data_IF_055979502307
#
_entry.id   IF_055979502307
#
_cell.length_a   1.000
_cell.length_b   1.000
_cell.length_c   1.000
_cell.angle_alpha   90.00
_cell.angle_beta   90.00
_cell.angle_gamma   90.00
#
_symmetry.space_group_name_H-M   'P 1'
#
loop_
_entity.id
_entity.type
_entity.pdbx_description
1 polymer ?
#
# COMPACT_ATOMS: atom_id res chain seq x y z
N UNK A 1 -9.97 -25.32 -1.93
CA UNK A 1 -9.04 -24.21 -2.44
C UNK A 1 -8.06 -23.11 -1.85
N UNK A 2 -6.64 -23.60 -2.22
CA UNK A 2 -5.80 -22.57 -0.82
C UNK A 2 -6.09 -21.22 -1.57
N UNK A 3 -6.17 -20.49 -0.94
CA UNK A 3 -6.18 -18.61 -1.48
C UNK A 3 -5.11 -18.65 -1.39
N UNK A 4 -4.34 -17.64 -2.96
CA UNK A 4 -3.17 -17.38 -2.78
C UNK A 4 -3.12 -15.90 -1.79
N UNK A 5 -1.57 -15.52 -1.97
CA UNK A 5 -1.78 -14.34 -0.66
C UNK A 5 -1.67 -12.96 -1.32
N UNK A 6 -2.12 -12.97 -2.65
CA UNK A 6 -2.41 -11.99 -3.10
C UNK A 6 -3.97 -11.44 -3.04
N UNK A 7 -4.65 -12.91 -2.99
CA UNK A 7 -6.29 -12.89 -2.47
C UNK A 7 -6.43 -12.63 -1.35
N UNK A 8 -5.75 -13.11 -0.01
CA UNK A 8 -5.68 -12.86 1.11
C UNK A 8 -5.09 -11.50 1.91
N UNK A 9 -4.38 -10.88 1.50
CA UNK A 9 -3.84 -9.56 1.22
C UNK A 9 -5.01 -8.48 1.12
N UNK A 10 -5.77 -9.07 0.21
CA UNK A 10 -6.60 -8.03 -0.25
C UNK A 10 -8.18 -8.06 0.39
N UNK A 11 -8.41 -9.65 0.68
CA UNK A 11 -9.56 -9.43 1.81
C UNK A 11 -9.59 -9.04 2.96
N UNK A 12 -8.53 -9.15 3.53
CA UNK A 12 -7.56 -8.23 4.95
C UNK A 12 -7.61 -6.99 4.79
N UNK A 13 -7.73 -6.11 4.03
CA UNK A 13 -7.78 -4.91 3.37
C UNK A 13 -9.09 -4.06 3.41
N UNK A 14 -9.81 -5.40 2.42
CA UNK A 14 -11.70 -4.67 3.04
C UNK A 14 -12.30 -5.20 3.79
N UNK A 15 -12.08 -5.81 5.01
CA UNK A 15 -12.21 -6.19 5.99
C UNK A 15 -11.71 -5.03 7.28
N UNK A 16 -10.51 -5.08 7.11
CA UNK A 16 -10.17 -4.25 8.48
C UNK A 16 -10.47 -2.31 7.68
N UNK A 17 -10.71 -2.36 6.60
CA UNK A 17 -10.99 -0.67 6.24
C UNK A 17 -12.04 -0.60 5.05
N UNK A 18 -13.11 -1.50 5.48
CA UNK A 18 -14.17 -1.63 4.57
C UNK A 18 -14.97 -0.27 3.75
N UNK A 19 -14.46 1.14 4.17
CA UNK A 19 -14.99 2.50 3.93
C UNK A 19 -13.84 2.88 2.67
N UNK A 20 -12.63 2.04 2.58
CA UNK A 20 -11.85 2.73 1.54
C UNK A 20 -12.27 2.79 0.04
N UNK A 21 -12.19 3.35 -0.82
CA UNK A 21 -12.53 3.32 -2.65
C UNK A 21 -11.50 2.59 -3.16
N UNK A 22 -12.13 1.29 -3.34
CA UNK A 22 -11.16 0.39 -4.27
C UNK A 22 -11.08 0.73 -5.80
N UNK A 23 -9.73 0.35 -6.13
CA UNK A 23 -9.22 1.23 -7.96
C UNK A 23 -8.21 -0.24 -8.43
N UNK A 24 -8.06 -0.13 -9.40
CA UNK A 24 -7.21 -0.98 -9.79
C UNK A 24 -6.50 0.02 -11.26
N UNK A 25 -4.52 -0.25 -10.81
CA UNK A 25 -3.95 0.34 -11.60
C UNK A 25 -3.12 -1.04 -12.68
N UNK A 26 -3.27 -0.92 -13.55
CA UNK A 26 -2.30 -2.44 -14.68
C UNK A 26 -1.22 -1.72 -15.37
N UNK A 27 -0.91 -1.01 -14.16
CA UNK A 27 0.95 -0.59 -14.52
C UNK A 27 1.08 -0.18 -15.65
N UNK A 28 0.39 0.04 -17.05
CA UNK A 28 0.86 0.50 -17.98
C UNK A 28 0.80 2.47 -18.23
N UNK A 29 1.71 2.21 -19.44
CA UNK A 29 1.23 3.62 -19.77
C UNK A 29 0.57 3.91 -21.04
N UNK A 30 0.44 5.05 -21.54
CA UNK A 30 -0.35 5.40 -22.57
C UNK A 30 -0.59 4.69 -23.52
N UNK A 31 0.65 4.19 -24.26
CA UNK A 31 1.69 3.19 -25.31
C UNK A 31 1.06 1.95 -24.82
N UNK A 32 0.42 1.25 -24.01
CA UNK A 32 0.16 0.44 -23.48
C UNK A 32 1.45 -0.69 -23.06
N UNK A 33 2.71 -0.07 -22.64
CA UNK A 33 3.89 -0.86 -22.04
C UNK A 33 3.81 -1.03 -20.65
N UNK A 34 3.93 -1.99 -20.54
CA UNK A 34 4.12 -2.52 -18.55
C UNK A 34 5.32 -1.72 -18.19
N UNK A 35 5.20 -0.56 -17.49
CA UNK A 35 5.85 -0.09 -16.74
C UNK A 35 6.06 -0.03 -15.31
N UNK A 36 5.33 -0.48 -14.80
CA UNK A 36 5.03 -1.24 -12.80
C UNK A 36 4.11 -2.09 -13.26
N UNK A 37 4.57 -2.96 -11.87
CA UNK A 37 2.96 -4.09 -11.54
C UNK A 37 2.06 -3.65 -11.63
N UNK A 38 1.16 -4.70 -11.83
CA UNK A 38 -0.58 -4.31 -11.56
C UNK A 38 -0.64 -4.19 -9.98
N UNK A 39 -1.58 -2.69 -9.57
CA UNK A 39 -1.26 -2.26 -8.05
C UNK A 39 -2.82 -2.26 -7.98
N UNK A 40 -3.21 -2.81 -7.02
CA UNK A 40 -4.68 -2.20 -6.28
C UNK A 40 -4.88 -1.44 -5.10
N UNK A 41 -5.31 -0.18 -5.18
CA UNK A 41 -5.17 0.80 -4.90
C UNK A 41 -6.54 0.62 -3.63
N UNK A 42 -6.02 1.26 -2.67
CA UNK A 42 -7.21 1.53 -1.51
C UNK A 42 -7.12 3.32 -0.77
N UNK A 43 -8.34 3.88 -1.16
CA UNK A 43 -8.39 5.11 -0.84
C UNK A 43 -8.06 6.09 -2.01
N UNK A 44 -8.04 7.18 -1.59
CA UNK A 44 -7.34 7.99 -2.33
C UNK A 44 -7.37 9.56 -1.71
N UNK A 45 -5.92 10.49 -2.14
CA UNK A 45 -5.84 11.48 -1.50
C UNK A 45 -5.21 12.54 -3.30
N UNK A 46 -5.83 13.96 -2.63
CA UNK A 46 -4.59 14.62 -3.33
C UNK A 46 -3.81 14.70 -3.67
N UNK A 47 -2.69 14.26 -4.74
CA UNK A 47 -1.14 14.50 -4.90
C UNK A 47 -0.95 16.14 -5.18
N UNK A 48 -0.26 16.84 -4.75
CA UNK A 48 0.40 18.51 -5.12
C UNK A 48 1.63 18.48 -5.13
N UNK A 49 1.88 19.30 -6.48
CA UNK A 49 3.41 19.67 -6.69
C UNK A 49 2.91 20.90 -7.13
N UNK A 50 4.34 21.77 -6.94
CA UNK A 50 4.89 22.84 -6.85
C UNK A 50 4.31 23.40 -7.96
N UNK A 51 3.94 22.86 -9.07
CA UNK A 51 3.99 23.93 -10.43
C UNK A 51 3.02 23.38 -10.85
N UNK A 52 2.07 22.39 -10.27
CA UNK A 52 0.81 21.28 -11.05
C UNK A 52 0.01 21.34 -10.22
N UNK A 53 -1.33 21.22 -11.11
CA UNK A 53 -2.46 20.79 -10.73
C UNK A 53 -2.41 19.22 -9.82
N UNK A 54 -3.27 19.18 -8.67
CA UNK A 54 -2.87 18.09 -8.29
C UNK A 54 -3.40 16.80 -8.50
N UNK A 55 -3.18 15.68 -8.51
CA UNK A 55 -3.91 14.45 -8.93
C UNK A 55 -4.37 13.36 -7.79
N UNK A 56 -5.42 12.96 -7.99
CA UNK A 56 -6.13 12.07 -7.33
C UNK A 56 -5.04 10.44 -7.47
N UNK A 57 -4.41 9.80 -6.15
CA UNK A 57 -3.88 8.69 -6.11
C UNK A 57 -3.75 7.93 -5.03
N UNK A 58 -4.27 6.67 -5.49
CA UNK A 58 -4.61 5.88 -4.17
C UNK A 58 -3.82 6.31 -2.96
N UNK A 59 -4.06 5.77 -1.83
CA UNK A 59 -3.23 6.14 -0.40
C UNK A 59 -2.46 5.16 -0.03
N UNK A 60 -3.06 3.70 -0.72
CA UNK A 60 -2.32 2.29 -0.21
C UNK A 60 -2.52 1.81 -1.13
N UNK A 61 -1.34 0.93 -1.84
CA UNK A 61 -1.42 0.24 -3.40
C UNK A 61 -0.79 -1.18 -2.65
N UNK A 62 -1.35 -2.25 -3.20
CA UNK A 62 -1.07 -3.61 -2.90
C UNK A 62 -0.37 -4.50 -4.49
N UNK A 63 0.62 -4.74 -4.70
CA UNK A 63 1.39 -5.68 -5.79
C UNK A 63 2.00 -6.74 -5.02
N UNK A 64 1.32 -7.46 -6.26
CA UNK A 64 2.48 -8.72 -6.18
C UNK A 64 3.33 -9.06 -7.40
N UNK A 65 4.67 -9.43 -6.33
CA UNK A 65 5.91 -9.24 -7.32
C UNK A 65 6.29 -10.64 -6.81
N UNK A 66 7.60 -10.98 -7.78
CA UNK A 66 8.14 -12.42 -7.74
C UNK A 66 8.54 -12.07 -6.61
N UNK A 67 8.57 -11.67 -5.89
CA UNK A 67 9.50 -12.31 -4.11
C UNK A 67 8.70 -11.91 -3.33
N UNK A 68 6.89 -11.25 -3.71
CA UNK A 68 5.69 -11.96 -2.47
C UNK A 68 4.59 -10.93 -2.57
N UNK A 69 4.83 -9.85 -1.63
CA UNK A 69 3.68 -8.91 -2.45
C UNK A 69 4.60 -7.69 -1.48
N UNK A 70 3.96 -6.57 -2.02
CA UNK A 70 4.60 -5.19 -1.70
C UNK A 70 3.74 -4.28 -1.27
N UNK A 71 2.83 -3.69 -0.54
CA UNK A 71 1.83 -2.56 0.29
C UNK A 71 3.27 -1.23 0.35
N UNK A 72 2.20 -0.71 -0.57
CA UNK A 72 3.02 0.75 -1.11
C UNK A 72 2.36 2.09 -0.08
N UNK A 73 2.96 2.52 0.66
CA UNK A 73 1.90 3.91 1.73
C UNK A 73 1.93 5.24 0.94
N UNK A 74 1.54 5.80 0.42
CA UNK A 74 1.69 7.20 -0.54
C UNK A 74 1.29 8.14 0.36
N UNK A 75 2.08 9.59 0.33
CA UNK A 75 1.55 10.54 0.67
C UNK A 75 2.52 10.71 2.25
N UNK A 76 3.25 9.35 2.75
CA UNK A 76 3.81 9.19 3.91
C UNK A 76 5.47 9.98 4.29
N UNK A 77 5.79 9.87 3.43
CA UNK A 77 7.33 11.00 2.81
C UNK A 77 7.53 12.11 3.78
N UNK A 78 8.87 11.58 5.02
CA UNK A 78 9.27 13.13 5.58
C UNK A 78 7.91 13.38 7.14
N UNK A 79 6.97 11.92 6.92
CA UNK A 79 6.04 12.47 8.20
C UNK A 79 5.99 11.33 8.80
N UNK A 80 6.31 10.03 8.58
CA UNK A 80 6.14 9.03 9.16
C UNK A 80 7.45 8.32 9.31
N UNK A 81 8.20 7.50 10.41
CA UNK A 81 8.88 7.09 10.20
C UNK A 81 8.73 5.35 10.14
N UNK A 82 7.99 4.58 9.00
CA UNK A 82 7.69 3.35 9.14
C UNK A 82 8.60 2.14 8.97
N UNK A 83 9.69 2.55 9.18
CA UNK A 83 10.37 1.51 9.63
C UNK A 83 10.74 1.25 10.90
N UNK A 84 10.23 2.40 12.13
CA UNK A 84 10.56 2.72 13.09
C UNK A 84 9.13 1.96 13.50
N UNK A 85 8.18 1.99 13.07
CA UNK A 85 6.97 1.65 13.47
C UNK A 85 6.06 0.18 12.76
N UNK A 86 7.33 -0.68 11.96
CA UNK A 86 7.27 -1.92 11.88
C UNK A 86 8.48 -2.65 12.50
N UNK A 87 8.81 -2.25 13.49
CA UNK A 87 10.27 -2.40 14.05
C UNK A 87 9.90 -3.77 14.33
N UNK A 88 8.78 -4.42 14.44
CA UNK A 88 8.36 -5.70 15.30
C UNK A 88 7.69 -6.67 14.64
N UNK A 89 7.52 -6.03 13.00
CA UNK A 89 6.18 -6.59 12.10
C UNK A 89 6.30 -7.97 11.70
N UNK A 90 8.07 -8.66 12.15
CA UNK A 90 7.88 -9.80 11.45
C UNK A 90 9.29 -10.05 10.55
N UNK A 91 8.76 -10.84 9.44
CA UNK A 91 9.84 -11.18 8.40
C UNK A 91 9.33 -10.26 7.25
N UNK A 92 9.79 -8.89 7.23
CA UNK A 92 9.53 -8.32 5.87
C UNK A 92 10.64 -7.16 5.67
N UNK A 93 10.21 -6.78 4.64
CA UNK A 93 11.40 -5.78 4.56
C UNK A 93 10.65 -4.28 4.35
N UNK A 94 11.17 -3.40 5.15
CA UNK A 94 10.66 -2.19 5.37
C UNK A 94 11.25 -1.09 4.76
N UNK A 95 10.88 -0.25 3.79
CA UNK A 95 11.33 1.26 3.30
C UNK A 95 11.21 2.49 3.82
N UNK A 96 11.09 3.49 3.43
CA UNK A 96 10.43 4.73 3.64
C UNK A 96 8.93 4.52 3.43
N UNK A 97 8.48 3.81 2.71
CA UNK A 97 7.08 4.08 2.13
C UNK A 97 6.43 2.45 1.51
N UNK A 98 7.23 1.20 1.87
CA UNK A 98 6.72 -0.02 0.98
C UNK A 98 7.26 -1.00 2.28
N UNK A 99 5.91 -1.66 2.24
CA UNK A 99 5.99 -2.85 3.11
C UNK A 99 5.75 -4.06 2.53
N UNK A 100 7.12 -4.85 2.48
CA UNK A 100 7.44 -6.10 1.43
C UNK A 100 7.23 -7.49 2.61
N UNK A 101 6.78 -8.78 2.06
CA UNK A 101 6.77 -9.85 2.63
C UNK A 101 6.45 -11.32 1.70
N UNK A 102 6.78 -12.07 2.06
CA UNK A 102 5.98 -13.65 1.36
C UNK A 102 4.50 -13.55 1.65
N UNK A 103 4.31 -14.02 3.22
CA UNK A 103 3.43 -14.88 3.57
C UNK A 103 2.76 -14.10 4.59
N UNK A 104 1.36 -13.36 4.92
CA UNK A 104 0.93 -12.68 5.69
C UNK A 104 0.56 -13.22 6.90
N UNK A 105 0.84 -14.86 7.20
CA UNK A 105 1.51 -15.87 8.51
C UNK A 105 2.95 -14.85 8.69
N UNK A 106 3.46 -14.66 7.87
CA UNK A 106 5.26 -14.39 8.36
C UNK A 106 5.29 -13.36 9.17
N UNK A 107 4.00 -11.97 9.09
CA UNK A 107 4.03 -10.96 9.63
C UNK A 107 2.75 -10.65 10.73
N UNK A 108 3.11 -9.69 11.84
CA UNK A 108 2.18 -9.25 12.37
C UNK A 108 1.09 -8.50 12.01
N UNK A 109 -0.48 -8.69 12.20
CA UNK A 109 -1.12 -8.23 11.34
C UNK A 109 -1.98 -6.91 12.53
N UNK A 110 -1.58 -6.68 13.15
CA UNK A 110 -2.05 -5.80 14.34
C UNK A 110 -1.08 -4.48 13.99
N UNK A 111 0.10 -5.14 13.82
CA UNK A 111 1.26 -3.81 13.45
C UNK A 111 1.41 -3.35 11.94
N UNK A 112 0.67 -4.12 10.93
CA UNK A 112 0.63 -4.23 10.09
C UNK A 112 -0.55 -2.82 9.38
N UNK A 113 -1.96 -3.27 10.19
CA UNK A 113 -3.17 -2.39 10.61
C UNK A 113 -2.94 -0.90 10.82
N UNK A 114 -1.43 -0.71 12.22
CA UNK A 114 -1.11 -0.13 12.67
C UNK A 114 -0.45 0.87 12.12
N UNK A 115 0.29 0.68 10.89
CA UNK A 115 1.17 1.47 10.06
C UNK A 115 0.23 2.06 8.71
N UNK A 116 -0.83 1.12 8.28
CA UNK A 116 -2.09 1.47 7.45
C UNK A 116 -3.03 2.60 8.05
N UNK A 117 -3.05 2.26 9.02
CA UNK A 117 -4.05 3.68 9.88
C UNK A 117 -3.94 4.84 9.96
N UNK A 118 -2.29 4.72 10.38
CA UNK A 118 -1.28 6.28 10.47
C UNK A 118 -1.10 6.69 9.20
N UNK A 119 -0.91 6.14 8.04
CA UNK A 119 -0.31 6.48 6.71
C UNK A 119 -1.87 6.99 5.97
N UNK A 120 -3.39 6.24 6.47
CA UNK A 120 -4.68 6.99 5.65
C UNK A 120 -4.43 8.46 6.72
N UNK A 121 -4.21 8.48 8.00
CA UNK A 121 -4.65 9.50 9.19
C UNK A 121 -3.59 11.24 8.72
N UNK A 122 -2.73 10.14 7.89
CA UNK A 122 -1.66 11.57 7.73
C UNK A 122 -2.15 12.10 6.41
N UNK A 123 -2.24 11.44 5.17
CA UNK A 123 -2.99 11.12 4.00
C UNK A 123 -4.16 12.34 4.03
N UNK A 124 -5.00 11.83 5.01
CA UNK A 124 -6.35 12.81 5.40
C UNK A 124 -6.51 14.33 5.52
N UNK A 125 -5.53 14.46 6.42
CA UNK A 125 -5.10 16.04 6.79
C UNK A 125 -4.42 16.67 5.64
N UNK A 126 -4.50 16.45 4.19
CA UNK A 126 -4.39 17.25 3.29
C UNK A 126 -5.36 17.78 2.69
#
# INVERSE_FOLDING_TARGET
MKMNELQHILNWMQSEFPHLERSFHDGKNEQGKQICNPTYGFGSYLQSYASKEGKNIFQIGIAQTKSGISIYLLGIRGKMDLPAVCQNIGKAKVTGYCISFRKMEDIDQSILHLAINEALNITNLY
#
